data_IF_372472550750
#
_entry.id   IF_372472550750
#
_cell.length_a   1.000
_cell.length_b   1.000
_cell.length_c   1.000
_cell.angle_alpha   90.00
_cell.angle_beta   90.00
_cell.angle_gamma   90.00
#
_symmetry.space_group_name_H-M   'P 1'
#
loop_
_entity.id
_entity.type
_entity.pdbx_description
1 polymer ?
#
# COMPACT_ATOMS: atom_id res chain seq x y z
N UNK A 1 16.06 2.00 -6.10
CA UNK A 1 14.68 2.02 -5.39
C UNK A 1 14.72 1.32 -4.13
N UNK A 2 13.94 1.36 -3.10
CA UNK A 2 14.23 0.91 -1.77
C UNK A 2 14.12 -0.68 -1.87
N UNK A 3 14.50 -1.58 -1.08
CA UNK A 3 13.99 -3.18 -1.16
C UNK A 3 13.35 -3.19 0.42
N UNK A 4 12.48 -3.40 0.69
CA UNK A 4 11.76 -3.44 2.15
C UNK A 4 11.88 -5.03 2.47
N UNK A 5 12.20 -5.56 4.03
CA UNK A 5 12.94 -6.29 4.25
C UNK A 5 11.91 -6.84 5.18
N UNK A 6 10.62 -7.87 4.95
CA UNK A 6 9.48 -7.64 5.92
C UNK A 6 9.58 -9.42 5.91
N UNK A 7 9.16 -9.81 7.21
CA UNK A 7 8.65 -10.80 7.23
C UNK A 7 7.58 -10.96 6.64
N UNK A 8 7.27 -12.59 6.76
CA UNK A 8 5.34 -13.01 6.13
C UNK A 8 4.80 -12.36 7.03
N UNK A 9 4.54 -11.99 8.30
CA UNK A 9 3.37 -11.64 8.63
C UNK A 9 3.81 -9.89 9.05
N UNK A 10 4.41 -9.35 8.67
CA UNK A 10 4.67 -7.76 8.40
C UNK A 10 3.84 -7.50 7.24
N UNK A 11 4.71 -8.54 6.22
CA UNK A 11 3.92 -8.11 4.47
C UNK A 11 2.30 -8.10 4.86
N UNK A 12 1.65 -9.33 5.19
CA UNK A 12 0.51 -9.46 5.62
C UNK A 12 -0.28 -8.15 5.93
N UNK A 13 0.12 -7.58 7.00
CA UNK A 13 -0.67 -6.68 7.62
C UNK A 13 -0.35 -5.80 6.77
N UNK A 14 0.79 -5.12 5.98
CA UNK A 14 1.30 -4.13 5.19
C UNK A 14 -0.15 -4.52 3.93
N UNK A 15 -0.30 -5.35 3.79
CA UNK A 15 -1.17 -5.79 2.23
C UNK A 15 -2.57 -5.13 2.51
N UNK A 16 -3.12 -5.93 3.70
CA UNK A 16 -3.93 -5.11 4.23
C UNK A 16 -4.30 -4.17 4.20
N UNK A 17 -3.46 -3.16 4.72
CA UNK A 17 -3.41 -2.15 5.29
C UNK A 17 -3.70 -0.96 4.31
N UNK A 18 -2.89 -1.46 2.66
CA UNK A 18 -2.46 -0.89 2.00
C UNK A 18 -4.69 -1.20 1.13
N UNK A 19 -4.78 -2.24 1.24
CA UNK A 19 -6.62 -2.36 0.55
C UNK A 19 -7.26 -1.58 1.94
N UNK A 20 -7.04 -1.70 2.86
CA UNK A 20 -8.19 -1.47 3.80
C UNK A 20 -7.92 0.79 3.46
N UNK A 21 -7.07 1.08 3.25
CA UNK A 21 -6.76 2.78 2.79
C UNK A 21 -7.16 2.87 0.99
N UNK A 22 -7.29 1.84 0.41
CA UNK A 22 -8.17 1.86 -0.55
C UNK A 22 -9.53 2.05 -0.92
N UNK A 23 -9.78 1.11 0.17
CA UNK A 23 -11.37 0.98 0.08
C UNK A 23 -12.13 2.04 0.67
N UNK A 24 -11.15 2.44 1.88
CA UNK A 24 -11.57 3.75 2.30
C UNK A 24 -11.27 5.05 1.60
N UNK A 25 -10.62 4.98 0.70
CA UNK A 25 -10.68 6.22 0.21
C UNK A 25 -9.65 7.08 0.43
N UNK A 26 -8.64 6.72 0.93
CA UNK A 26 -7.59 7.56 2.31
C UNK A 26 -6.79 8.27 1.03
N UNK A 27 -5.95 7.68 0.41
CA UNK A 27 -5.24 8.52 -0.76
C UNK A 27 -6.12 9.71 -0.82
N UNK A 28 -7.48 10.01 -1.50
CA UNK A 28 -8.42 10.35 -2.18
C UNK A 28 -8.34 11.70 -1.20
N UNK A 29 -8.96 11.49 -0.25
CA UNK A 29 -9.32 12.40 1.19
C UNK A 29 -8.12 13.06 1.55
N UNK A 30 -6.84 12.49 1.67
CA UNK A 30 -5.82 13.08 1.51
C UNK A 30 -4.64 13.37 0.65
N UNK A 31 -5.76 14.01 -0.38
CA UNK A 31 -4.95 14.40 -1.18
C UNK A 31 -3.62 14.08 -1.80
N UNK A 32 -3.28 12.65 -1.39
CA UNK A 32 -1.79 11.82 -1.66
C UNK A 32 -2.01 11.56 -3.27
N UNK A 33 -1.01 11.82 -3.74
CA UNK A 33 -0.37 10.99 -5.66
C UNK A 33 -0.87 9.71 -5.51
N UNK A 34 -1.78 9.32 -6.19
CA UNK A 34 -2.60 8.10 -6.89
C UNK A 34 -1.98 7.18 -7.05
N UNK A 35 -1.60 7.73 -8.26
CA UNK A 35 -0.33 7.07 -9.11
C UNK A 35 0.83 6.31 -8.22
N UNK A 36 1.44 6.75 -7.58
CA UNK A 36 2.82 6.65 -6.25
C UNK A 36 1.88 5.56 -5.81
N UNK A 37 0.37 5.87 -5.10
CA UNK A 37 -0.12 4.82 -4.18
C UNK A 37 -0.25 3.78 -5.12
N UNK A 38 -0.79 4.08 -6.34
CA UNK A 38 -1.14 2.68 -6.96
C UNK A 38 0.11 1.76 -7.61
N UNK A 39 1.27 2.76 -7.71
CA UNK A 39 2.79 1.96 -7.95
C UNK A 39 2.69 0.75 -6.30
N UNK A 40 2.64 1.69 -5.07
CA UNK A 40 2.87 0.88 -3.60
C UNK A 40 1.45 -0.22 -3.55
N UNK A 41 0.51 -0.09 -4.28
CA UNK A 41 -0.42 -1.88 -4.14
C UNK A 41 0.24 -2.61 -5.11
N UNK A 42 0.86 -2.40 -6.75
CA UNK A 42 1.38 -3.36 -7.00
C UNK A 42 2.21 -4.01 -6.69
N UNK A 43 3.34 -3.33 -6.09
CA UNK A 43 4.64 -3.81 -5.29
C UNK A 43 4.12 -4.70 -4.35
N UNK A 44 3.05 -4.25 -3.03
CA UNK A 44 2.97 -4.69 -2.17
C UNK A 44 2.20 -6.34 -2.74
N UNK A 45 1.24 -6.34 -3.55
CA UNK A 45 0.29 -7.22 -3.75
C UNK A 45 1.14 -8.24 -4.67
N UNK A 46 2.26 -8.39 -5.29
CA UNK A 46 2.97 -9.10 -6.33
C UNK A 46 3.24 -10.52 -5.55
#
# INVERSE_FOLDING_TARGET
>A
MNTLNLTDGQLSYLQELVMFAYEMEVPEQNGWDIQTYDNLVDEVMK
#
